data_IF_554026927289
#
_entry.id   IF_554026927289
#
_cell.length_a   1.000
_cell.length_b   1.000
_cell.length_c   1.000
_cell.angle_alpha   90.00
_cell.angle_beta   90.00
_cell.angle_gamma   90.00
#
_symmetry.space_group_name_H-M   'P 1'
#
loop_
_entity.id
_entity.type
_entity.pdbx_description
1 polymer ?
#
# COMPACT_ATOMS: atom_id res chain seq x y z
N UNK A 1 12.59 -26.81 -14.75
CA UNK A 1 12.53 -25.09 -14.46
C UNK A 1 13.93 -25.15 -15.02
N UNK A 2 14.85 -23.68 -15.78
CA UNK A 2 15.76 -22.97 -15.42
C UNK A 2 16.35 -22.85 -14.35
N UNK A 3 17.67 -23.03 -13.44
CA UNK A 3 18.48 -22.80 -12.22
C UNK A 3 17.77 -21.12 -11.27
N UNK A 4 18.61 -20.50 -12.64
CA UNK A 4 18.17 -19.30 -12.58
C UNK A 4 16.97 -18.65 -12.33
N UNK A 5 15.79 -18.94 -13.26
CA UNK A 5 14.24 -19.16 -12.60
C UNK A 5 13.92 -19.79 -10.92
N UNK A 6 14.51 -20.73 -10.96
CA UNK A 6 14.00 -21.37 -9.50
C UNK A 6 15.05 -20.53 -8.04
N UNK A 7 15.80 -19.61 -8.36
CA UNK A 7 16.34 -18.85 -7.42
C UNK A 7 15.52 -17.54 -7.30
N UNK A 8 15.18 -17.16 -8.86
CA UNK A 8 14.99 -15.53 -8.72
C UNK A 8 13.75 -15.74 -8.55
N UNK A 9 12.41 -16.95 -8.44
CA UNK A 9 11.02 -17.33 -7.77
C UNK A 9 11.19 -17.01 -6.23
N UNK A 10 12.22 -17.84 -5.78
CA UNK A 10 12.94 -18.08 -4.17
C UNK A 10 13.12 -16.68 -3.55
N UNK A 11 13.87 -15.70 -4.18
CA UNK A 11 13.80 -14.57 -4.03
C UNK A 11 12.77 -13.68 -3.77
N UNK A 12 11.70 -13.89 -5.12
CA UNK A 12 10.72 -13.08 -4.73
C UNK A 12 9.52 -13.59 -3.73
N UNK A 13 9.86 -14.83 -3.66
CA UNK A 13 8.79 -15.93 -2.47
C UNK A 13 9.46 -15.13 -0.89
N UNK A 14 10.80 -15.33 -0.49
CA UNK A 14 11.15 -14.58 0.28
C UNK A 14 10.80 -12.80 0.70
N UNK A 15 11.17 -11.99 -0.28
CA UNK A 15 10.84 -10.89 -0.38
C UNK A 15 9.21 -10.43 -0.02
N UNK A 16 8.02 -11.68 -0.68
CA UNK A 16 7.10 -11.60 -0.36
C UNK A 16 6.64 -11.50 1.15
N UNK A 17 7.24 -12.53 1.37
CA UNK A 17 7.20 -12.66 2.91
C UNK A 17 7.75 -11.64 4.18
N UNK A 18 8.91 -11.04 3.20
CA UNK A 18 8.97 -9.83 4.14
C UNK A 18 8.22 -8.85 4.54
N UNK A 19 7.71 -8.32 3.04
CA UNK A 19 6.61 -7.42 2.63
C UNK A 19 4.95 -8.04 3.19
N UNK A 20 4.46 -8.67 3.32
CA UNK A 20 3.96 -9.60 4.46
C UNK A 20 4.04 -9.07 5.27
N UNK A 21 5.21 -9.58 6.21
CA UNK A 21 4.93 -9.23 8.08
C UNK A 21 5.07 -7.48 8.14
N UNK A 22 5.75 -6.94 7.46
CA UNK A 22 5.98 -5.52 7.52
C UNK A 22 4.53 -4.85 7.06
N UNK A 23 3.52 -5.22 6.80
CA UNK A 23 2.40 -4.65 6.15
C UNK A 23 1.07 -5.11 7.95
N UNK A 24 1.93 -6.15 8.06
CA UNK A 24 1.24 -6.71 9.16
C UNK A 24 1.12 -6.07 10.77
N UNK A 25 2.63 -5.62 10.64
CA UNK A 25 2.84 -5.02 11.73
C UNK A 25 2.07 -3.35 11.74
N UNK A 26 2.36 -2.87 10.66
CA UNK A 26 1.45 -1.40 10.25
C UNK A 26 0.20 -1.85 10.54
N UNK A 27 -0.60 -2.47 10.06
CA UNK A 27 -2.23 -3.20 10.20
C UNK A 27 -1.85 -2.85 11.82
N UNK A 28 -1.54 -3.63 12.74
CA UNK A 28 -1.78 -3.83 14.20
C UNK A 28 -1.46 -2.66 15.03
N UNK A 29 -0.48 -1.65 14.27
CA UNK A 29 -0.36 -0.19 15.08
C UNK A 29 -1.28 0.70 14.50
N UNK A 30 -1.98 0.46 13.42
CA UNK A 30 -2.62 1.74 12.98
C UNK A 30 -4.25 1.39 12.81
N UNK A 31 -4.22 0.29 12.77
CA UNK A 31 -5.67 -0.13 12.23
C UNK A 31 -6.37 1.01 11.26
N UNK A 32 -5.70 0.95 10.23
CA UNK A 32 -5.96 1.53 9.00
C UNK A 32 -6.78 0.48 8.10
N UNK A 33 -7.92 0.89 7.37
CA UNK A 33 -8.21 0.21 6.22
C UNK A 33 -7.92 -0.44 5.06
N UNK A 34 -6.71 0.70 4.79
CA UNK A 34 -5.82 0.58 3.54
C UNK A 34 -5.33 -1.08 3.41
N UNK A 35 -4.88 -1.08 4.93
CA UNK A 35 -4.14 -2.94 4.87
C UNK A 35 -5.13 -3.90 4.68
N UNK A 36 -6.40 -3.66 4.68
CA UNK A 36 -7.17 -4.86 3.92
C UNK A 36 -6.93 -4.82 2.65
N UNK A 37 -6.36 -4.47 2.17
CA UNK A 37 -5.59 -3.97 0.57
C UNK A 37 -4.86 -4.93 0.35
N UNK A 38 -3.58 -4.30 1.17
CA UNK A 38 -2.44 -4.76 1.19
C UNK A 38 -1.89 -6.11 1.74
N UNK A 39 -2.16 -6.53 3.05
CA UNK A 39 -2.58 -7.51 3.52
C UNK A 39 -2.62 -9.08 2.75
N UNK A 40 -3.94 -8.92 2.52
CA UNK A 40 -4.54 -9.99 1.25
C UNK A 40 -3.63 -9.73 -0.30
N UNK A 41 -3.06 -9.04 -0.44
CA UNK A 41 -2.39 -8.84 -1.44
C UNK A 41 -0.99 -9.30 -1.66
N UNK A 42 -0.38 -8.77 -0.39
CA UNK A 42 0.97 -9.78 -0.18
C UNK A 42 0.36 -11.18 0.05
N UNK A 43 -0.53 -11.44 0.82
CA UNK A 43 -0.55 -13.61 0.60
C UNK A 43 -1.06 -13.82 -0.81
N UNK A 44 -1.66 -13.46 -1.50
CA UNK A 44 -1.82 -13.97 -2.97
C UNK A 44 -0.51 -13.52 -3.79
N UNK A 45 0.30 -13.04 -3.75
CA UNK A 45 1.83 -12.34 -4.41
C UNK A 45 2.26 -13.52 -3.97
N UNK A 46 2.54 -13.87 -2.32
CA UNK A 46 3.45 -14.61 -2.02
C UNK A 46 3.12 -16.25 -2.41
N UNK A 47 1.94 -16.70 -2.20
CA UNK A 47 1.41 -18.33 -2.89
C UNK A 47 1.26 -17.93 -4.22
N UNK A 48 1.42 -17.01 -4.86
CA UNK A 48 1.60 -16.94 -6.37
C UNK A 48 3.43 -17.26 -6.64
N UNK A 49 3.98 -16.77 -5.99
CA UNK A 49 5.68 -17.55 -6.08
C UNK A 49 5.71 -19.08 -5.31
N UNK A 50 5.14 -19.65 -4.45
CA UNK A 50 5.05 -21.03 -4.44
C UNK A 50 4.20 -21.88 -5.06
N UNK A 51 3.86 -21.83 -6.12
CA UNK A 51 3.22 -22.34 -7.27
C UNK A 51 4.10 -23.18 -7.86
N UNK A 52 5.10 -22.16 -8.51
CA UNK A 52 6.18 -22.95 -9.49
C UNK A 52 7.09 -23.38 -8.86
N UNK A 53 7.65 -23.02 -7.33
CA UNK A 53 8.80 -23.83 -6.38
C UNK A 53 7.97 -25.48 -5.86
N UNK A 54 7.05 -25.22 -6.44
CA UNK A 54 5.92 -26.82 -5.64
C UNK A 54 6.56 -27.57 -7.37
N UNK A 55 5.86 -26.94 -8.04
CA UNK A 55 5.35 -28.18 -9.43
C UNK A 55 6.94 -28.44 -10.24
N UNK A 56 8.22 -28.01 -9.72
CA UNK A 56 9.21 -28.54 -10.20
C UNK A 56 9.41 -30.07 -9.46
N UNK A 57 8.65 -30.18 -8.43
CA UNK A 57 8.68 -31.55 -7.65
C UNK A 57 7.53 -32.43 -8.16
N UNK A 58 6.81 -31.52 -9.07
CA UNK A 58 5.44 -32.45 -9.68
C UNK A 58 6.41 -33.18 -10.78
N UNK A 59 5.89 -34.56 -10.79
CA UNK A 59 5.93 -35.42 -12.24
C UNK A 59 4.93 -35.68 -12.72
N UNK A 60 3.84 -35.19 -12.66
CA UNK A 60 2.14 -34.89 -13.32
C UNK A 60 2.22 -33.82 -14.17
N UNK A 61 1.78 -33.70 -15.50
CA UNK A 61 1.47 -33.08 -16.59
C UNK A 61 0.25 -31.74 -15.90
N UNK A 62 -0.31 -32.36 -15.47
CA UNK A 62 -1.59 -32.06 -15.29
C UNK A 62 -1.44 -30.94 -13.77
N UNK A 63 -0.74 -31.99 -13.28
CA UNK A 63 -0.58 -30.84 -11.86
C UNK A 63 0.44 -29.73 -11.93
N UNK A 64 1.69 -29.85 -13.00
CA UNK A 64 2.07 -28.95 -13.14
C UNK A 64 1.52 -27.65 -13.57
N UNK A 65 0.66 -27.90 -14.36
CA UNK A 65 -0.01 -27.10 -14.95
C UNK A 65 -1.15 -26.40 -14.49
N UNK A 66 -1.69 -27.05 -13.86
CA UNK A 66 -2.48 -26.19 -12.53
C UNK A 66 -2.07 -25.82 -11.62
N UNK A 67 -0.73 -25.42 -11.09
CA UNK A 67 0.26 -25.04 -10.29
C UNK A 67 0.94 -23.91 -10.86
N UNK A 68 1.06 -23.71 -11.92
CA UNK A 68 1.33 -22.68 -12.90
C UNK A 68 0.20 -21.72 -12.99
N UNK A 69 -0.79 -22.99 -13.62
CA UNK A 69 -2.22 -21.62 -13.90
C UNK A 69 -2.45 -20.61 -12.24
N UNK A 70 -2.61 -21.30 -11.33
CA UNK A 70 -2.99 -20.85 -9.84
C UNK A 70 -1.72 -19.76 -9.49
N UNK A 71 -0.31 -19.97 -9.85
CA UNK A 71 0.61 -19.06 -9.85
C UNK A 71 0.18 -17.94 -10.71
N UNK A 72 -0.23 -17.47 -12.02
CA UNK A 72 -0.42 -16.93 -12.42
C UNK A 72 -1.79 -15.83 -11.92
N UNK A 73 -2.53 -16.40 -11.90
CA UNK A 73 -3.78 -15.79 -11.42
C UNK A 73 -4.25 -14.99 -9.72
N UNK A 74 -2.62 -15.68 -8.87
CA UNK A 74 -2.25 -15.72 -7.57
C UNK A 74 -2.16 -14.63 -7.39
N UNK A 75 -1.08 -14.27 -8.48
CA UNK A 75 -0.26 -13.00 -9.07
C UNK A 75 -0.80 -12.20 -9.00
N UNK A 76 -1.57 -12.52 -10.30
CA UNK A 76 -2.30 -10.91 -10.77
C UNK A 76 -3.44 -10.06 -9.60
N UNK A 77 -4.13 -11.23 -8.52
CA UNK A 77 -4.90 -10.65 -8.08
C UNK A 77 -3.98 -10.18 -6.74
N UNK A 78 -2.79 -10.33 -6.48
CA UNK A 78 -1.92 -9.82 -5.55
C UNK A 78 -1.60 -8.15 -5.73
N UNK A 79 -1.02 -8.50 -7.12
CA UNK A 79 -0.53 -7.08 -7.22
C UNK A 79 -1.96 -6.28 -7.75
N UNK A 80 -3.03 -6.88 -7.87
CA UNK A 80 -4.28 -6.08 -7.88
C UNK A 80 -4.18 -5.14 -6.71
N UNK A 81 -4.63 -6.15 -6.01
CA UNK A 81 -4.75 -5.34 -4.61
C UNK A 81 -4.14 -5.04 -3.75
N UNK A 82 -2.86 -4.94 -4.31
CA UNK A 82 -1.77 -3.70 -3.82
C UNK A 82 -1.25 -2.88 -4.23
N UNK A 83 -2.22 -2.73 -5.54
CA UNK A 83 -2.35 -1.65 -6.38
C UNK A 83 -3.36 -0.81 -6.29
N UNK A 84 -4.64 -1.47 -5.54
CA UNK A 84 -5.41 -0.70 -4.96
C UNK A 84 -5.30 -0.17 -3.28
N UNK A 85 -4.23 -0.94 -2.43
CA UNK A 85 -3.96 -0.03 -1.53
C UNK A 85 -3.51 0.80 -1.73
N UNK A 86 -2.37 0.90 -2.85
CA UNK A 86 -1.24 2.30 -3.25
C UNK A 86 -2.79 3.44 -3.11
N UNK A 87 -3.69 2.92 -4.28
CA UNK A 87 -4.86 4.03 -4.54
C UNK A 87 -5.48 4.48 -2.95
N UNK A 88 -5.40 3.53 -2.19
CA UNK A 88 -6.29 3.62 -1.17
C UNK A 88 -5.72 5.14 -0.06
N UNK A 89 -4.41 5.21 -0.03
CA UNK A 89 -3.57 6.33 0.28
C UNK A 89 -4.19 7.80 -0.31
N UNK A 90 -4.47 8.03 -1.70
CA UNK A 90 -4.99 8.91 -2.09
C UNK A 90 -6.55 9.09 -2.05
N UNK A 91 -7.64 8.13 -2.37
CA UNK A 91 -8.75 8.08 -2.39
C UNK A 91 -9.38 7.01 -1.62
N UNK A 92 -10.75 7.37 -1.27
CA UNK A 92 -11.21 6.32 -0.43
C UNK A 92 -12.18 5.00 -1.71
N UNK A 93 -11.57 4.17 -1.06
CA UNK A 93 -12.21 2.95 -2.05
C UNK A 93 -13.18 1.93 -0.95
N UNK A 94 -14.00 1.62 -1.86
CA UNK A 94 -14.68 0.51 -1.25
C UNK A 94 -14.57 -0.47 -1.70
N UNK A 95 -14.34 -1.50 -0.35
CA UNK A 95 -14.15 -3.03 -1.16
C UNK A 95 -14.96 -3.62 -1.94
N UNK A 96 -16.25 -3.10 -1.98
CA UNK A 96 -16.83 -3.63 -2.73
C UNK A 96 -16.80 -3.81 -4.57
N UNK A 97 -15.58 -2.93 -4.52
CA UNK A 97 -15.29 -2.46 -5.85
C UNK A 97 -14.08 -3.17 -5.83
N UNK A 98 -13.48 -3.57 -5.16
CA UNK A 98 -12.48 -4.41 -5.24
C UNK A 98 -12.72 -5.55 -5.69
N UNK A 99 -13.46 -6.28 -4.97
CA UNK A 99 -13.79 -7.96 -4.90
C UNK A 99 -14.36 -8.28 -6.54
N UNK A 100 -15.03 -7.37 -7.25
CA UNK A 100 -15.63 -8.08 -8.79
C UNK A 100 -14.63 -8.31 -9.38
N UNK A 101 -13.37 -7.32 -9.66
CA UNK A 101 -12.01 -7.29 -10.41
C UNK A 101 -11.34 -9.04 -9.55
N UNK A 102 -11.32 -9.10 -8.51
CA UNK A 102 -10.35 -9.90 -8.17
C UNK A 102 -11.22 -11.52 -8.40
N UNK A 103 -12.47 -11.46 -8.53
CA UNK A 103 -13.24 -12.61 -9.15
C UNK A 103 -12.77 -12.77 -9.96
N UNK A 104 -13.15 -12.10 -11.17
CA UNK A 104 -12.70 -11.93 -12.59
C UNK A 104 -11.57 -12.47 -13.28
N UNK A 105 -10.82 -11.87 -12.20
CA UNK A 105 -9.38 -12.22 -12.60
C UNK A 105 -8.95 -13.84 -12.03
N UNK A 106 -9.98 -14.19 -11.33
CA UNK A 106 -10.01 -15.86 -11.03
C UNK A 106 -10.58 -16.50 -12.28
N UNK A 107 -11.51 -15.77 -12.83
CA UNK A 107 -12.92 -17.15 -13.10
C UNK A 107 -12.57 -16.98 -14.64
N UNK A 108 -11.80 -15.68 -15.57
CA UNK A 108 -11.36 -15.49 -16.93
C UNK A 108 -9.97 -16.24 -16.98
N UNK A 109 -9.26 -16.56 -16.06
CA UNK A 109 -8.26 -17.21 -16.80
C UNK A 109 -8.75 -18.77 -17.12
N UNK A 110 -9.32 -19.30 -16.10
CA UNK A 110 -9.51 -20.64 -15.75
C UNK A 110 -10.72 -20.97 -16.95
N UNK A 111 -11.53 -20.09 -17.28
CA UNK A 111 -12.00 -20.45 -18.53
C UNK A 111 -11.08 -20.16 -20.09
N UNK A 112 -10.27 -19.39 -20.12
CA UNK A 112 -9.31 -19.37 -21.09
C UNK A 112 -8.44 -20.84 -21.45
N UNK A 113 -8.55 -21.34 -20.11
CA UNK A 113 -7.37 -22.36 -19.64
C UNK A 113 -8.24 -23.89 -20.14
N UNK A 114 -9.61 -23.98 -19.99
CA UNK A 114 -10.14 -24.69 -20.83
C UNK A 114 -10.85 -24.47 -22.17
N UNK A 115 -10.83 -23.12 -22.06
CA UNK A 115 -11.41 -23.29 -24.04
C UNK A 115 -10.17 -23.11 -24.83
N UNK A 116 -8.97 -23.06 -24.35
CA UNK A 116 -7.67 -22.69 -25.30
C UNK A 116 -6.50 -23.55 -24.96
N UNK A 117 -5.47 -22.64 -24.42
CA UNK A 117 -4.31 -23.56 -23.48
C UNK A 117 -4.07 -22.51 -22.81
N UNK A 118 -2.87 -23.30 -21.67
CA UNK A 118 -2.27 -22.74 -20.61
C UNK A 118 -1.72 -21.51 -21.15
N UNK A 119 -1.11 -21.34 -22.27
CA UNK A 119 -0.35 -19.87 -22.69
C UNK A 119 -1.38 -19.12 -22.70
N UNK A 120 -2.32 -19.08 -23.14
CA UNK A 120 -3.39 -17.61 -23.38
C UNK A 120 -4.09 -17.41 -22.04
N UNK A 121 -4.10 -18.37 -21.31
CA UNK A 121 -4.72 -18.42 -20.01
C UNK A 121 -3.20 -17.72 -18.79
N UNK A 122 -1.98 -17.88 -19.26
CA UNK A 122 -0.84 -17.11 -18.36
C UNK A 122 -1.14 -16.05 -18.96
N UNK A 123 -1.28 -15.52 -20.55
CA UNK A 123 -1.27 -14.30 -21.28
C UNK A 123 -1.80 -13.38 -20.24
N UNK A 124 -3.31 -13.90 -20.25
CA UNK A 124 -4.34 -13.33 -19.62
C UNK A 124 -3.55 -12.78 -18.08
N UNK A 125 -3.36 -13.62 -17.77
CA UNK A 125 -3.06 -13.08 -16.11
C UNK A 125 -1.73 -11.83 -16.45
N UNK A 126 -1.05 -12.33 -17.15
CA UNK A 126 0.08 -11.45 -17.46
C UNK A 126 -0.05 -9.61 -18.19
N UNK A 127 -1.27 -9.76 -18.25
CA UNK A 127 -1.72 -8.45 -19.01
C UNK A 127 -2.35 -7.70 -17.93
N UNK A 128 -3.37 -8.45 -17.02
CA UNK A 128 -3.85 -8.06 -15.80
C UNK A 128 -3.06 -7.83 -14.78
N UNK A 129 -1.67 -8.80 -14.48
CA UNK A 129 -0.56 -7.87 -13.59
C UNK A 129 -0.10 -6.65 -13.48
N UNK A 130 0.12 -6.65 -15.29
CA UNK A 130 1.10 -5.73 -15.74
C UNK A 130 0.16 -4.33 -15.73
N UNK A 131 -0.74 -4.51 -16.42
CA UNK A 131 -1.75 -3.05 -15.88
C UNK A 131 -2.11 -2.95 -14.60
N UNK A 132 -2.15 -3.57 -13.78
CA UNK A 132 -2.52 -3.56 -12.10
C UNK A 132 -1.23 -2.70 -11.63
N UNK A 133 0.00 -3.13 -11.63
CA UNK A 133 1.05 -2.56 -11.51
C UNK A 133 1.36 -0.73 -11.84
N UNK A 134 0.92 -0.87 -12.98
CA UNK A 134 0.95 0.64 -13.73
C UNK A 134 0.29 1.78 -13.08
N UNK A 135 -1.51 0.99 -12.81
CA UNK A 135 -2.27 1.52 -12.23
C UNK A 135 -2.14 2.02 -10.74
N UNK A 136 -1.82 1.04 -9.86
CA UNK A 136 -1.04 1.43 -8.59
C UNK A 136 0.20 2.50 -8.86
N UNK A 137 1.15 2.38 -9.74
CA UNK A 137 2.45 3.13 -9.55
C UNK A 137 1.97 5.08 -10.46
N UNK A 138 0.89 5.06 -11.11
CA UNK A 138 -0.10 6.31 -11.89
C UNK A 138 -0.61 6.90 -11.00
N UNK A 139 -1.38 6.20 -9.55
CA UNK A 139 -2.10 6.53 -8.47
C UNK A 139 -1.58 8.12 -8.29
N UNK A 140 -0.51 8.22 -7.81
CA UNK A 140 -0.03 9.65 -6.81
C UNK A 140 0.57 10.28 -7.56
N UNK A 141 0.58 10.27 -9.00
CA UNK A 141 0.94 11.48 -10.46
C UNK A 141 -0.48 12.33 -10.14
N UNK A 142 -2.25 11.21 -10.09
CA UNK A 142 -3.28 12.44 -10.39
C UNK A 142 -3.42 13.33 -8.77
N UNK A 143 -2.55 12.72 -7.49
CA UNK A 143 -2.56 14.07 -6.70
C UNK A 143 -1.13 14.41 -6.35
N UNK A 144 -0.32 14.43 -7.33
CA UNK A 144 1.24 15.12 -7.64
C UNK A 144 1.64 16.18 -6.24
N UNK A 145 0.79 17.21 -6.33
CA UNK A 145 1.30 18.25 -5.54
C UNK A 145 0.60 17.95 -4.25
N UNK A 146 -0.46 16.72 -3.57
CA UNK A 146 -0.70 16.43 -2.36
C UNK A 146 0.69 16.00 -1.63
N UNK A 147 1.10 14.54 -2.59
CA UNK A 147 1.90 13.25 -2.70
C UNK A 147 3.33 14.26 -2.50
N UNK A 148 3.81 15.12 -3.22
CA UNK A 148 5.16 15.47 -3.02
C UNK A 148 4.82 16.80 -1.42
N UNK A 149 3.67 17.21 -1.25
CA UNK A 149 4.19 17.31 0.30
C UNK A 149 4.09 16.23 1.25
N UNK A 150 3.60 15.46 1.14
CA UNK A 150 3.75 14.47 2.32
C UNK A 150 4.49 13.78 2.68
N UNK A 151 5.26 13.15 1.20
CA UNK A 151 6.54 12.47 1.28
C UNK A 151 7.96 13.01 0.98
N UNK A 152 7.48 14.63 0.75
CA UNK A 152 9.28 15.32 0.20
C UNK A 152 10.35 14.63 -0.27
N UNK A 153 11.13 14.39 0.64
CA UNK A 153 12.20 13.85 -0.33
C UNK A 153 12.32 12.31 -1.04
N UNK A 154 11.69 11.62 -0.67
CA UNK A 154 11.45 9.95 -1.02
C UNK A 154 10.34 10.04 -2.41
N UNK A 155 9.78 11.13 -2.93
CA UNK A 155 9.77 10.95 -4.24
C UNK A 155 10.44 10.91 -5.54
N UNK A 156 12.44 11.27 -5.21
CA UNK A 156 12.87 10.16 -6.04
C UNK A 156 12.60 9.00 -6.28
N UNK A 157 12.67 8.28 -5.40
CA UNK A 157 12.18 6.78 -5.14
C UNK A 157 11.55 5.95 -5.61
N UNK A 158 10.03 6.99 -5.87
CA UNK A 158 8.88 6.54 -6.22
C UNK A 158 9.39 6.89 -8.24
N UNK A 159 9.93 7.98 -7.88
CA UNK A 159 10.23 8.05 -9.53
C UNK A 159 10.54 7.15 -9.85
N UNK A 160 11.86 7.00 -9.43
CA UNK A 160 13.04 6.06 -10.00
C UNK A 160 12.07 4.58 -10.19
N UNK A 161 11.53 4.07 -9.53
CA UNK A 161 10.78 2.79 -9.35
C UNK A 161 9.71 3.20 -10.47
N UNK A 162 8.86 4.07 -10.62
CA UNK A 162 8.08 3.99 -11.59
C UNK A 162 8.93 4.53 -12.95
N UNK A 163 9.46 4.77 -13.01
CA UNK A 163 10.44 4.94 -15.20
C UNK A 163 10.81 3.63 -14.55
N UNK A 164 11.50 2.78 -13.76
CA UNK A 164 11.80 1.35 -13.74
C UNK A 164 11.28 0.18 -14.76
N UNK A 165 9.52 0.19 -14.10
CA UNK A 165 8.85 -0.56 -14.14
C UNK A 165 7.61 0.03 -15.33
N UNK A 166 7.94 1.38 -15.89
CA UNK A 166 7.57 1.81 -17.05
C UNK A 166 8.10 1.51 -18.65
N UNK A 167 9.96 1.78 -18.11
CA UNK A 167 10.84 1.17 -18.84
C UNK A 167 10.95 -0.46 -19.00
N UNK A 168 10.19 -1.41 -18.11
CA UNK A 168 10.21 -2.68 -18.49
C UNK A 168 8.75 -2.93 -18.68
N UNK A 169 7.87 -2.25 -18.88
CA UNK A 169 6.51 -2.86 -19.56
C UNK A 169 6.97 -3.08 -20.87
N UNK A 170 7.48 -2.17 -21.99
CA UNK A 170 7.77 -2.60 -23.30
C UNK A 170 8.53 -3.68 -23.69
N UNK A 171 9.20 -3.95 -22.51
CA UNK A 171 10.26 -4.82 -22.86
C UNK A 171 9.15 -6.50 -22.40
N UNK A 172 8.22 -6.37 -21.60
CA UNK A 172 7.23 -7.45 -21.41
C UNK A 172 6.60 -7.65 -22.46
N UNK A 173 6.07 -6.57 -23.06
CA UNK A 173 5.46 -6.84 -24.35
C UNK A 173 5.92 -7.67 -25.33
N UNK A 174 7.30 -7.21 -25.30
CA UNK A 174 8.07 -7.49 -26.76
C UNK A 174 8.33 -9.10 -26.07
N UNK A 175 8.64 -9.43 -25.23
CA UNK A 175 8.65 -10.98 -24.90
C UNK A 175 7.38 -11.91 -24.96
N UNK A 176 6.40 -11.32 -24.68
CA UNK A 176 4.79 -11.83 -25.08
C UNK A 176 4.51 -11.49 -26.37
N UNK A 177 4.78 -11.05 -27.37
CA UNK A 177 4.84 -10.99 -29.02
C UNK A 177 5.45 -11.88 -29.25
N UNK A 178 6.82 -12.73 -28.61
CA UNK A 178 7.57 -13.76 -29.32
C UNK A 178 7.13 -14.98 -28.63
N UNK A 179 5.93 -15.16 -28.15
CA UNK A 179 5.30 -16.28 -27.54
C UNK A 179 5.97 -16.65 -26.32
N UNK A 180 6.39 -15.89 -25.54
CA UNK A 180 6.91 -16.25 -24.31
C UNK A 180 6.01 -15.75 -23.08
N UNK A 181 5.69 -16.69 -22.15
CA UNK A 181 4.38 -16.69 -20.99
C UNK A 181 5.62 -16.26 -19.58
N UNK A 182 4.61 -15.96 -18.89
CA UNK A 182 4.83 -15.26 -17.35
C UNK A 182 5.95 -16.42 -16.87
N UNK A 183 6.93 -15.48 -16.34
CA UNK A 183 7.95 -16.04 -15.51
C UNK A 183 8.92 -16.63 -16.33
N UNK A 184 8.59 -17.02 -17.79
CA UNK A 184 10.09 -17.56 -18.45
C UNK A 184 10.41 -18.78 -18.07
N UNK A 185 9.07 -19.66 -17.68
CA UNK A 185 9.74 -20.75 -16.62
C UNK A 185 10.09 -21.56 -17.88
N UNK A 186 10.14 -21.94 -19.15
CA UNK A 186 10.03 -22.21 -20.30
C UNK A 186 11.34 -21.95 -21.01
N UNK A 187 11.94 -20.83 -20.88
CA UNK A 187 12.64 -20.23 -21.86
C UNK A 187 14.38 -20.88 -21.40
N UNK A 188 15.31 -20.69 -22.95
CA UNK A 188 16.33 -21.56 -22.13
C UNK A 188 17.36 -20.17 -22.53
N UNK A 189 16.85 -18.84 -22.89
CA UNK A 189 17.92 -17.78 -22.97
C UNK A 189 18.33 -17.04 -21.22
N UNK A 190 19.11 -17.29 -20.91
CA UNK A 190 19.71 -16.81 -19.28
C UNK A 190 19.52 -15.55 -19.59
N UNK A 191 20.52 -14.36 -20.16
CA UNK A 191 20.74 -13.17 -20.04
C UNK A 191 18.75 -12.77 -20.40
N UNK A 192 17.61 -12.98 -21.25
CA UNK A 192 16.86 -12.57 -20.93
C UNK A 192 15.42 -13.07 -19.58
N UNK A 193 15.90 -13.74 -19.28
CA UNK A 193 15.59 -14.86 -17.65
C UNK A 193 16.53 -13.31 -16.30
N UNK A 194 17.49 -13.20 -16.55
CA UNK A 194 18.15 -12.31 -15.93
C UNK A 194 17.72 -11.13 -15.61
N UNK A 195 17.21 -10.83 -17.12
CA UNK A 195 17.08 -9.36 -17.24
C UNK A 195 15.25 -9.14 -16.19
N UNK A 196 15.05 -10.01 -16.80
CA UNK A 196 13.55 -10.12 -16.31
C UNK A 196 13.47 -10.09 -14.87
N UNK A 197 14.01 -11.07 -13.95
CA UNK A 197 13.84 -11.50 -12.90
C UNK A 197 14.71 -9.88 -11.98
N UNK A 198 15.48 -9.42 -12.27
CA UNK A 198 16.20 -8.56 -11.65
C UNK A 198 15.45 -7.37 -11.57
N UNK A 199 15.09 -6.78 -12.75
CA UNK A 199 14.11 -5.55 -12.28
C UNK A 199 12.81 -5.48 -11.74
N UNK A 200 11.99 -7.33 -11.68
CA UNK A 200 10.98 -7.32 -10.58
C UNK A 200 11.13 -7.90 -9.12
N UNK A 201 12.68 -8.28 -9.07
CA UNK A 201 12.66 -8.21 -7.61
C UNK A 201 13.35 -6.91 -7.34
N UNK A 202 14.11 -6.03 -8.15
CA UNK A 202 14.83 -5.05 -7.60
C UNK A 202 13.18 -3.39 -7.66
N UNK A 203 12.20 -3.97 -8.29
CA UNK A 203 11.00 -3.59 -8.30
C UNK A 203 9.88 -3.39 -7.18
N UNK A 204 10.26 -4.55 -6.88
CA UNK A 204 9.39 -5.28 -5.52
C UNK A 204 9.67 -4.79 -4.52
N UNK A 205 11.65 -4.68 -3.99
CA UNK A 205 12.31 -4.65 -2.89
C UNK A 205 12.23 -2.66 -2.61
N UNK A 206 11.91 -2.04 -3.99
CA UNK A 206 11.62 -0.33 -4.07
C UNK A 206 10.37 -0.24 -3.82
N UNK A 207 9.76 -1.21 -3.74
CA UNK A 207 8.37 -1.37 -3.72
C UNK A 207 7.58 -1.15 -2.24
N UNK A 208 8.51 -1.89 -1.58
CA UNK A 208 8.27 -1.99 0.00
C UNK A 208 8.74 -0.67 0.67
N UNK A 209 10.21 -0.46 0.08
CA UNK A 209 10.85 1.00 0.73
C UNK A 209 9.98 1.37 0.81
N UNK A 210 9.97 2.03 -0.19
CA UNK A 210 9.15 3.10 -0.76
C UNK A 210 7.99 3.22 0.14
N UNK A 211 7.06 2.32 0.34
CA UNK A 211 5.67 2.03 1.43
C UNK A 211 5.91 2.46 2.82
N UNK A 212 7.04 1.58 3.41
CA UNK A 212 7.35 1.60 4.65
C UNK A 212 7.54 3.21 4.84
N UNK A 213 8.21 4.05 4.04
CA UNK A 213 8.58 5.42 4.18
C UNK A 213 7.75 6.51 4.10
N UNK A 214 6.07 5.60 3.24
CA UNK A 214 5.16 6.86 2.91
C UNK A 214 4.13 6.54 4.43
N UNK A 215 4.09 5.43 5.00
CA UNK A 215 3.10 5.01 5.87
C UNK A 215 4.03 6.20 7.11
N UNK A 216 5.23 6.32 7.50
CA UNK A 216 6.00 7.01 8.14
C UNK A 216 5.95 8.25 7.85
N UNK A 217 5.89 8.66 7.01
CA UNK A 217 5.84 10.03 6.53
C UNK A 217 4.38 10.69 7.28
N UNK A 218 3.47 9.62 6.44
CA UNK A 218 1.89 10.02 6.67
C UNK A 218 1.76 10.10 8.20
N UNK A 219 2.11 9.00 9.14
CA UNK A 219 1.94 9.06 10.47
C UNK A 219 2.94 10.41 11.31
N UNK A 220 3.91 10.61 10.73
CA UNK A 220 4.41 11.82 11.36
C UNK A 220 3.96 12.85 11.16
N UNK A 221 3.43 13.30 9.73
CA UNK A 221 2.51 14.36 9.22
C UNK A 221 1.33 14.43 10.22
N UNK A 222 0.95 13.60 10.52
CA UNK A 222 -0.67 13.17 11.32
C UNK A 222 -0.45 13.63 12.65
N UNK A 223 0.90 13.41 13.14
CA UNK A 223 1.42 13.58 14.54
C UNK A 223 0.83 14.59 14.54
N UNK A 224 2.27 15.39 13.87
CA UNK A 224 2.42 17.06 13.66
C UNK A 224 1.34 17.84 13.62
N UNK A 225 0.24 17.57 12.75
CA UNK A 225 -0.75 18.29 12.87
C UNK A 225 -1.98 17.91 13.99
N UNK A 226 -1.90 16.82 14.40
CA UNK A 226 -2.47 17.25 15.76
C UNK A 226 -1.43 17.54 17.12
N UNK A 227 -0.61 17.60 17.10
CA UNK A 227 0.49 18.56 18.00
C UNK A 227 0.14 19.74 17.69
N UNK A 228 0.03 20.45 16.51
CA UNK A 228 0.03 21.93 16.33
C UNK A 228 -1.58 22.30 16.50
N UNK A 229 -2.44 21.56 16.46
CA UNK A 229 -3.92 21.54 16.52
C UNK A 229 -4.30 21.88 18.18
N UNK A 230 -3.93 21.02 18.70
CA UNK A 230 -3.95 20.40 20.19
C UNK A 230 -3.25 21.49 20.92
N UNK A 231 -1.67 22.03 20.68
CA UNK A 231 -0.73 23.11 20.99
C UNK A 231 -1.35 24.63 20.84
N UNK A 232 -2.45 24.95 19.81
CA UNK A 232 -2.68 26.34 19.58
C UNK A 232 -4.06 26.53 20.12
N UNK A 233 -4.88 25.32 20.35
CA UNK A 233 -6.19 25.53 21.06
C UNK A 233 -5.96 25.19 22.61
N UNK A 234 -5.59 24.22 22.94
CA UNK A 234 -4.66 24.52 24.86
C UNK A 234 -3.93 26.10 25.19
N UNK A 235 -3.40 26.69 23.91
CA UNK A 235 -2.44 27.83 24.25
C UNK A 235 -3.77 28.86 24.25
N UNK A 236 -4.52 28.57 23.36
CA UNK A 236 -5.62 29.98 23.81
C UNK A 236 -6.88 29.94 24.68
N UNK A 237 -7.10 28.61 25.15
CA UNK A 237 -7.90 28.20 26.36
C UNK A 237 -6.88 28.59 27.58
N UNK A 238 -5.92 28.28 27.47
CA UNK A 238 -4.80 28.84 28.43
C UNK A 238 -4.53 30.33 28.80
N UNK A 239 -4.57 30.56 27.46
CA UNK A 239 -4.54 32.30 27.64
C UNK A 239 -5.48 33.27 27.70
N UNK A 240 -6.98 32.61 27.51
CA UNK A 240 -8.17 33.31 27.98
C UNK A 240 -8.05 33.03 29.55
N UNK A 241 -8.22 31.69 29.85
CA UNK A 241 -8.43 31.69 31.91
C UNK A 241 -7.07 32.17 32.39
N UNK A 242 -5.98 32.12 31.82
CA UNK A 242 -4.69 33.19 32.39
C UNK A 242 -5.20 34.94 32.46
N UNK A 243 -6.03 35.30 30.94
CA UNK A 243 -6.61 36.88 30.97
C UNK A 243 -7.81 36.86 31.77
N UNK A 244 -8.33 36.01 32.16
CA UNK A 244 -9.77 36.29 33.01
C UNK A 244 -9.87 36.12 34.37
N UNK A 245 -8.74 35.10 34.64
CA UNK A 245 -8.17 35.19 35.93
C UNK A 245 -7.23 36.75 36.69
N UNK A 246 -6.83 36.71 35.71
CA UNK A 246 -5.60 38.28 35.54
C UNK A 246 -6.79 39.64 35.99
N UNK A 247 -8.24 39.60 35.23
CA UNK A 247 -8.71 40.51 35.38
C UNK A 247 -9.58 40.47 36.80
N UNK A 248 -9.99 39.44 37.29
CA UNK A 248 -10.50 39.03 38.23
C UNK A 248 -9.71 39.42 39.96
N UNK A 249 -8.24 39.26 39.31
CA UNK A 249 -7.21 39.88 40.24
C UNK A 249 -6.80 40.87 40.54
N UNK A 250 -6.66 42.01 39.39
CA UNK A 250 -6.53 43.18 39.55
C UNK A 250 -7.49 44.18 39.47
N UNK A 251 -8.43 43.56 39.38
CA UNK A 251 -9.54 45.07 39.24
C UNK A 251 -10.57 44.48 40.62
N UNK A 252 -10.33 45.80 41.50
CA UNK A 252 -11.46 45.65 42.72
C UNK A 252 -12.19 45.78 42.70
N UNK A 253 -12.66 46.89 41.73
CA UNK A 253 -13.95 47.54 41.35
C UNK A 253 -15.24 46.76 40.01
N UNK A 254 -14.69 45.50 39.86
CA UNK A 254 -16.04 44.31 38.92
C UNK A 254 -17.08 44.48 39.88
N UNK A 255 -18.07 44.84 39.02
CA UNK A 255 -19.23 44.55 39.59
C UNK A 255 -19.46 42.81 39.46
N UNK A 256 -20.68 42.55 40.27
CA UNK A 256 -20.68 41.52 40.67
C UNK A 256 -21.04 40.25 39.60
N UNK A 257 -22.00 41.24 38.89
CA UNK A 257 -22.08 40.58 37.32
C UNK A 257 -20.99 40.28 36.71
N UNK A 258 -20.22 40.98 36.58
CA UNK A 258 -18.95 40.82 35.67
C UNK A 258 -18.11 40.03 35.91
N UNK A 259 -17.88 39.59 37.87
CA UNK A 259 -16.93 38.67 38.36
C UNK A 259 -17.88 36.93 38.00
N UNK A 260 -19.05 37.15 37.94
CA UNK A 260 -19.77 35.37 37.79
C UNK A 260 -19.50 35.67 35.98
N UNK A 261 -19.71 36.20 35.02
CA UNK A 261 -19.05 36.39 33.67
C UNK A 261 -17.95 35.84 33.32
N UNK A 262 -17.31 36.22 33.93
CA UNK A 262 -15.47 36.00 34.11
C UNK A 262 -15.12 34.50 34.45
N UNK A 263 -15.68 34.18 35.79
CA UNK A 263 -15.59 33.15 36.58
C UNK A 263 -16.22 31.54 35.65
N UNK A 264 -17.88 31.85 34.86
CA UNK A 264 -18.59 30.81 34.05
C UNK A 264 -17.83 30.98 32.48
N UNK A 265 -16.82 31.90 32.32
CA UNK A 265 -15.93 31.77 30.65
C UNK A 265 -14.81 31.13 30.95
N UNK A 266 -14.00 30.88 32.34
CA UNK A 266 -13.18 30.12 32.93
C UNK A 266 -13.26 28.82 33.09
N UNK A 267 -15.10 28.64 33.75
CA UNK A 267 -15.15 27.37 33.80
C UNK A 267 -15.15 26.56 32.47
N UNK A 268 -15.84 27.57 31.66
CA UNK A 268 -16.50 26.59 30.30
C UNK A 268 -14.99 26.55 29.60
N UNK A 269 -14.46 26.88 29.70
CA UNK A 269 -12.64 26.96 29.36
C UNK A 269 -12.02 25.25 29.72
N UNK A 270 -11.89 25.51 30.90
CA UNK A 270 -11.68 24.46 31.63
C UNK A 270 -11.64 23.15 31.32
N UNK A 271 -13.72 23.02 30.87
CA UNK A 271 -14.38 22.13 30.82
C UNK A 271 -14.13 21.58 28.87
N UNK A 272 -13.73 22.66 28.42
CA UNK A 272 -12.86 22.29 26.62
C UNK A 272 -11.53 21.84 26.60
N UNK A 273 -10.22 22.08 27.83
CA UNK A 273 -9.70 21.69 27.71
C UNK A 273 -9.68 20.46 28.22
N UNK A 274 -10.37 20.14 29.54
CA UNK A 274 -10.89 18.32 29.81
C UNK A 274 -11.35 17.67 28.73
N UNK A 275 -12.63 18.10 27.64
CA UNK A 275 -12.72 17.27 26.56
C UNK A 275 -11.55 17.27 25.91
N UNK A 276 -10.35 18.05 25.18
CA UNK A 276 -9.30 17.99 24.55
C UNK A 276 -8.74 16.94 25.37
N UNK A 277 -8.40 16.92 26.14
CA UNK A 277 -7.17 15.53 26.99
C UNK A 277 -8.17 14.83 27.19
N UNK A 278 -8.99 14.42 26.72
CA UNK A 278 -9.82 13.40 27.20
C UNK A 278 -9.67 12.71 25.40
N UNK A 279 -10.00 13.60 24.25
CA UNK A 279 -9.76 13.14 22.50
C UNK A 279 -8.30 12.89 22.43
N UNK A 280 -7.66 13.29 23.02
CA UNK A 280 -5.90 12.96 23.36
C UNK A 280 -5.20 11.68 23.84
N UNK A 281 -6.52 11.47 24.40
CA UNK A 281 -6.19 9.97 25.05
C UNK A 281 -6.52 8.87 24.73
N UNK A 282 -7.57 9.37 23.65
CA UNK A 282 -8.25 8.14 22.98
C UNK A 282 -7.20 7.89 21.45
N UNK A 283 -7.05 8.86 21.18
CA UNK A 283 -6.02 8.72 19.90
C UNK A 283 -4.68 8.11 20.54
N UNK A 284 -4.25 7.48 21.83
CA UNK A 284 -3.13 6.56 21.68
C UNK A 284 -3.80 5.24 22.24
#
# INVERSE_FOLDING_TARGET
MNPIVFFSIFILFVTGLIGLGIYISFYYETRRKLFYFFIPGWIFFTLGRFGPLVSEFSYDIIIYEILILLSGILASIGIFLIAMGIISYFAEIHLKIAVIPCILFFIIPIILYLTFNLEIALNFSFITYSLSLMSGLSAPLFTWAKFKRIVGKIVSLYVINSIIIAAYFPIALINFSQGLSIGLYECDNNFLIMLNYIIIIGSTILTIIYFVYLEFSISKQESFDLKNKYSHNLGNILQTIYLSTGILKTKEDLDIQERLDLSKVIEEKIDQAKKFLEEIREIK
#
